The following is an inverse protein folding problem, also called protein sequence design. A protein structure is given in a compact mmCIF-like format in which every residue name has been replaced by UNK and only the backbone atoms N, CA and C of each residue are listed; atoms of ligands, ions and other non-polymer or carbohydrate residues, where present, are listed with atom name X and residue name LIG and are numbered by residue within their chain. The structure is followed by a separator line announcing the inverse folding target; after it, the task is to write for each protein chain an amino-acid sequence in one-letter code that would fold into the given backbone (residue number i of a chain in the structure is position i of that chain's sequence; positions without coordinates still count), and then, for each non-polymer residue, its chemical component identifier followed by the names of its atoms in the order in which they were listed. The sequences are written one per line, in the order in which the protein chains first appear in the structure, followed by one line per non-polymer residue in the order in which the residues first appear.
data_IF_535122017732
#
_entry.id   IF_535122017732
#
_cell.length_a   1.000
_cell.length_b   1.000
_cell.length_c   1.000
_cell.angle_alpha   90.00
_cell.angle_beta   90.00
_cell.angle_gamma   90.00
#
_symmetry.space_group_name_H-M   'P 1'
#
loop_
_entity.id
_entity.type
_entity.pdbx_description
1 polymer ?
#
# COMPACT_ATOMS: atom_id res chain seq x y z
N UNK A 1 -15.35 -20.33 -19.75
CA UNK A 1 -14.67 -18.75 -20.26
C UNK A 1 -13.47 -18.68 -20.36
N UNK A 2 -12.87 -18.23 -21.79
CA UNK A 2 -11.78 -17.91 -22.53
C UNK A 2 -11.57 -16.46 -21.47
N UNK A 3 -10.08 -17.10 -21.08
CA UNK A 3 -9.12 -15.71 -20.67
C UNK A 3 -8.96 -14.94 -21.86
N UNK A 4 -10.07 -13.40 -21.58
CA UNK A 4 -9.55 -12.49 -22.41
C UNK A 4 -8.56 -11.67 -22.17
N UNK A 5 -7.41 -10.78 -22.23
CA UNK A 5 -6.49 -9.95 -22.39
C UNK A 5 -7.49 -8.35 -21.71
N UNK A 6 -7.41 -7.80 -20.89
CA UNK A 6 -7.70 -7.14 -20.31
C UNK A 6 -6.79 -5.96 -20.47
N UNK A 7 -6.75 -4.57 -21.60
CA UNK A 7 -5.71 -2.98 -22.21
C UNK A 7 -6.71 -1.74 -21.82
N UNK A 8 -5.64 -1.55 -20.61
CA UNK A 8 -6.08 -0.18 -20.30
C UNK A 8 -5.93 0.98 -21.63
N UNK A 9 -6.92 1.39 -22.08
CA UNK A 9 -7.09 1.99 -23.31
C UNK A 9 -7.64 3.66 -22.69
N UNK A 10 -6.15 4.52 -22.69
CA UNK A 10 -6.52 6.03 -22.51
C UNK A 10 -7.47 6.31 -24.05
N UNK A 11 -8.68 6.89 -23.49
CA UNK A 11 -9.01 7.46 -24.87
C UNK A 11 -9.36 9.18 -24.91
N UNK A 12 -8.89 9.93 -26.26
CA UNK A 12 -8.98 11.14 -25.73
C UNK A 12 -10.45 11.70 -26.14
N UNK A 13 -10.97 12.51 -24.77
CA UNK A 13 -12.41 13.27 -24.48
C UNK A 13 -13.14 12.36 -24.68
N UNK A 14 -12.68 10.87 -24.04
CA UNK A 14 -14.22 9.74 -23.33
C UNK A 14 -13.43 9.28 -22.53
N UNK A 15 -13.76 8.71 -21.34
CA UNK A 15 -13.04 8.40 -20.17
C UNK A 15 -13.89 7.12 -19.98
N UNK A 16 -14.78 6.40 -21.21
CA UNK A 16 -14.84 5.29 -21.15
C UNK A 16 -14.95 4.78 -22.32
N UNK A 17 -14.39 3.52 -22.22
CA UNK A 17 -14.13 2.49 -23.37
C UNK A 17 -15.14 1.51 -23.22
N UNK A 18 -15.40 0.36 -23.97
CA UNK A 18 -15.99 -0.84 -24.20
C UNK A 18 -15.01 -1.78 -24.60
N UNK A 19 -14.64 -2.90 -23.52
CA UNK A 19 -13.40 -3.68 -23.98
C UNK A 19 -13.96 -4.92 -23.92
N UNK A 20 -14.21 -6.00 -24.63
CA UNK A 20 -14.98 -7.43 -24.33
C UNK A 20 -16.46 -7.23 -24.10
N UNK A 21 -17.38 -5.95 -23.86
CA UNK A 21 -18.70 -6.17 -23.46
C UNK A 21 -18.76 -5.43 -21.94
N UNK A 22 -17.45 -5.09 -21.76
CA UNK A 22 -17.01 -4.13 -20.07
C UNK A 22 -17.14 -2.89 -20.13
N UNK A 23 -17.88 -2.38 -20.08
CA UNK A 23 -17.49 -0.75 -19.84
C UNK A 23 -16.34 -0.45 -18.81
N UNK A 24 -15.43 0.44 -19.69
CA UNK A 24 -14.53 0.55 -18.34
C UNK A 24 -14.05 1.98 -18.25
N UNK A 25 -14.08 2.56 -17.47
CA UNK A 25 -13.76 4.15 -17.13
C UNK A 25 -12.89 4.23 -16.76
N UNK A 26 -11.80 5.21 -17.23
CA UNK A 26 -10.65 5.94 -16.74
C UNK A 26 -11.38 7.34 -15.77
N UNK A 27 -11.70 6.75 -14.42
CA UNK A 27 -12.36 8.20 -13.85
C UNK A 27 -11.74 8.90 -13.58
N UNK A 28 -11.75 10.42 -14.24
CA UNK A 28 -11.32 11.22 -13.51
C UNK A 28 -12.54 12.11 -13.33
N UNK A 29 -13.74 12.08 -13.47
CA UNK A 29 -14.99 12.74 -12.88
C UNK A 29 -16.42 12.05 -13.35
N UNK A 30 -16.99 11.22 -12.60
CA UNK A 30 -16.92 11.48 -11.49
C UNK A 30 -15.78 10.14 -11.14
N UNK A 31 -14.61 10.04 -9.99
CA UNK A 31 -13.86 9.72 -9.23
C UNK A 31 -14.18 8.28 -8.56
N UNK A 32 -14.03 7.13 -9.18
CA UNK A 32 -15.21 5.94 -8.78
C UNK A 32 -14.03 5.75 -7.77
N UNK A 33 -12.84 5.78 -7.73
CA UNK A 33 -11.75 5.04 -6.81
C UNK A 33 -11.92 5.97 -5.36
N UNK A 34 -12.36 6.92 -5.77
CA UNK A 34 -12.06 7.92 -4.70
C UNK A 34 -14.20 7.73 -3.45
N UNK A 35 -14.64 6.57 -4.26
CA UNK A 35 -16.32 6.61 -3.29
C UNK A 35 -15.83 5.96 -2.07
N UNK A 36 -16.15 6.37 -0.94
CA UNK A 36 -15.72 6.03 0.62
C UNK A 36 -15.85 4.00 0.44
N UNK A 37 -15.04 3.97 1.02
CA UNK A 37 -14.57 1.98 2.11
C UNK A 37 -16.15 1.91 2.51
N UNK A 38 -16.25 0.73 2.33
CA UNK A 38 -17.36 0.44 2.81
C UNK A 38 -17.61 0.18 4.42
N UNK A 39 -16.51 0.52 5.24
CA UNK A 39 -16.44 0.76 6.46
C UNK A 39 -16.86 2.38 7.27
N UNK A 40 -16.92 3.28 5.97
CA UNK A 40 -17.27 5.11 6.29
C UNK A 40 -18.36 4.63 5.97
N UNK A 41 -19.36 4.41 4.67
CA UNK A 41 -20.62 4.18 4.39
C UNK A 41 -20.54 2.69 3.61
N UNK A 42 -21.60 1.89 4.16
CA UNK A 42 -21.34 0.42 3.60
C UNK A 42 -22.64 0.65 2.21
N UNK A 43 -23.25 1.57 2.39
CA UNK A 43 -24.71 1.43 1.57
C UNK A 43 -24.25 2.38 0.23
N UNK A 44 -23.16 3.24 -0.12
CA UNK A 44 -22.73 3.90 -1.43
C UNK A 44 -22.44 3.27 -2.23
N UNK A 45 -21.45 1.97 -2.10
CA UNK A 45 -21.13 0.90 -3.29
C UNK A 45 -21.94 0.08 -3.66
N UNK A 46 -23.14 0.14 -2.55
CA UNK A 46 -24.41 -0.59 -2.96
C UNK A 46 -24.93 -0.19 -4.11
N UNK A 47 -25.11 1.06 -4.30
CA UNK A 47 -26.11 2.13 -5.12
C UNK A 47 -25.44 1.59 -6.82
N UNK A 48 -24.16 1.49 -6.68
CA UNK A 48 -23.25 1.22 -8.04
C UNK A 48 -23.82 -0.27 -8.30
N UNK A 49 -25.08 -0.12 -9.49
CA UNK A 49 -25.37 -1.41 -9.80
C UNK A 49 -25.50 -1.32 -11.28
N UNK A 50 -24.40 -2.81 -11.94
CA UNK A 50 -23.89 -2.62 -13.40
C UNK A 50 -25.28 -3.38 -13.72
N UNK A 51 -25.44 -2.49 -15.67
CA UNK A 51 -26.33 -2.46 -16.18
C UNK A 51 -27.20 -4.10 -16.19
N UNK A 52 -28.22 -4.34 -16.37
CA UNK A 52 -28.64 -5.62 -17.12
C UNK A 52 -27.88 -6.78 -18.08
N UNK A 53 -26.95 -8.03 -17.60
CA UNK A 53 -26.58 -8.63 -18.37
C UNK A 53 -25.01 -8.05 -18.49
N UNK A 54 -24.54 -7.41 -17.34
CA UNK A 54 -23.00 -6.96 -17.17
C UNK A 54 -22.77 -7.08 -15.76
N UNK A 55 -21.14 -6.36 -15.58
CA UNK A 55 -20.75 -6.49 -13.96
C UNK A 55 -19.78 -5.64 -14.10
N UNK A 56 -19.53 -5.17 -12.74
CA UNK A 56 -18.46 -4.16 -12.27
C UNK A 56 -17.38 -4.81 -12.24
N UNK A 57 -16.31 -4.95 -12.67
CA UNK A 57 -15.08 -5.56 -12.61
C UNK A 57 -14.18 -4.38 -11.83
N UNK A 58 -13.48 -4.57 -10.67
CA UNK A 58 -12.42 -3.72 -10.16
C UNK A 58 -11.44 -4.68 -9.98
N UNK A 59 -10.20 -3.99 -10.89
CA UNK A 59 -8.74 -4.55 -10.88
C UNK A 59 -7.96 -3.85 -10.04
N UNK A 60 -7.15 -4.13 -9.51
CA UNK A 60 -6.07 -3.27 -8.78
C UNK A 60 -4.92 -4.18 -8.55
N UNK A 61 -3.40 -3.44 -8.82
CA UNK A 61 -2.06 -3.87 -9.20
C UNK A 61 -1.82 -4.55 -7.39
N UNK A 62 -1.41 -5.24 -6.86
CA UNK A 62 -1.11 -5.37 -5.84
C UNK A 62 0.13 -4.76 -5.36
N UNK A 63 0.03 -3.70 -4.74
CA UNK A 63 1.11 -3.24 -4.46
C UNK A 63 2.17 -2.35 -5.33
N UNK A 64 1.80 -2.12 -6.21
CA UNK A 64 2.52 -2.07 -7.52
C UNK A 64 3.87 -1.03 -7.42
N UNK A 65 3.47 0.35 -6.83
CA UNK A 65 4.60 1.06 -6.11
C UNK A 65 5.80 0.35 -5.56
N UNK A 66 5.39 -0.41 -4.72
CA UNK A 66 6.55 -0.96 -3.76
C UNK A 66 7.34 -1.95 -4.52
N UNK A 67 6.68 -2.82 -5.64
CA UNK A 67 7.29 -3.98 -6.27
C UNK A 67 8.01 -3.14 -7.37
N UNK A 68 7.61 -2.11 -8.03
CA UNK A 68 8.73 -1.01 -8.77
C UNK A 68 9.46 -0.70 -7.76
N UNK A 69 9.51 0.01 -6.70
CA UNK A 69 11.12 -0.02 -5.66
C UNK A 69 11.76 -1.01 -5.44
N UNK A 70 11.47 -2.05 -5.25
CA UNK A 70 11.73 -3.05 -4.85
C UNK A 70 12.89 -3.66 -5.97
N UNK A 71 12.21 -3.37 -7.31
CA UNK A 71 12.95 -3.66 -8.49
C UNK A 71 14.21 -2.77 -8.70
N UNK A 72 13.98 -1.53 -8.93
CA UNK A 72 14.50 -0.71 -9.14
C UNK A 72 15.90 -0.11 -8.13
N UNK A 73 15.71 -0.41 -6.78
CA UNK A 73 16.37 -0.74 -6.10
C UNK A 73 17.27 -1.66 -5.83
N UNK A 74 16.67 -3.11 -6.32
CA UNK A 74 17.35 -4.11 -6.16
C UNK A 74 17.28 -4.63 -3.80
N UNK A 75 16.44 -3.95 -3.69
CA UNK A 75 16.30 -4.22 -2.16
C UNK A 75 15.89 -5.38 -1.68
N UNK A 76 16.91 -6.24 -1.38
CA UNK A 76 16.73 -7.89 -0.96
C UNK A 76 15.27 -8.44 0.46
N UNK A 77 15.61 -7.35 0.69
CA UNK A 77 13.70 -7.70 2.24
C UNK A 77 12.58 -7.28 1.02
N UNK A 78 12.75 -6.65 0.79
CA UNK A 78 11.50 -6.55 -0.52
C UNK A 78 11.18 -7.83 -1.28
N UNK A 79 12.51 -8.17 -2.12
CA UNK A 79 12.51 -8.70 -3.02
C UNK A 79 12.41 -10.36 -2.70
N UNK A 80 12.54 -10.48 -1.66
CA UNK A 80 12.44 -11.70 -0.30
C UNK A 80 10.86 -12.10 -0.39
N UNK A 81 10.55 -10.72 0.00
CA UNK A 81 9.08 -10.80 1.16
C UNK A 81 8.25 -11.26 -0.70
N UNK A 82 8.47 -10.34 -1.60
CA UNK A 82 7.24 -10.67 -2.74
C UNK A 82 7.76 -12.07 -3.44
N UNK A 83 8.82 -12.42 -3.62
CA UNK A 83 9.45 -13.76 -4.20
C UNK A 83 8.74 -15.02 -3.20
N UNK A 84 8.31 -14.90 -1.92
CA UNK A 84 7.90 -15.83 -0.85
C UNK A 84 6.54 -15.38 -0.54
N UNK A 85 5.60 -14.55 -1.34
CA UNK A 85 4.57 -14.19 -0.96
C UNK A 85 4.06 -13.69 0.11
N UNK A 86 5.10 -12.81 0.54
CA UNK A 86 4.37 -12.40 2.09
C UNK A 86 4.23 -11.43 2.05
N UNK A 87 3.32 -10.40 3.29
CA UNK A 87 3.28 -9.16 3.45
C UNK A 87 4.57 -8.54 3.66
N UNK A 88 4.82 -7.12 2.58
CA UNK A 88 6.33 -6.92 2.74
C UNK A 88 6.32 -5.60 4.07
N UNK A 89 5.18 -5.12 4.43
CA UNK A 89 5.34 -4.42 5.32
C UNK A 89 5.27 -5.13 6.67
N UNK A 90 4.78 -6.55 6.85
CA UNK A 90 4.71 -7.21 7.76
C UNK A 90 6.38 -7.58 7.91
N UNK A 91 6.80 -8.43 6.75
CA UNK A 91 8.12 -8.58 6.91
C UNK A 91 9.31 -7.40 7.32
N UNK A 92 8.96 -6.42 6.95
CA UNK A 92 10.26 -5.24 7.10
C UNK A 92 9.62 -5.08 8.85
N UNK A 93 8.42 -4.94 9.52
CA UNK A 93 8.30 -4.66 10.58
C UNK A 93 8.67 -6.17 11.43
N UNK A 94 8.45 -7.13 11.19
CA UNK A 94 9.10 -8.27 11.77
C UNK A 94 11.16 -8.49 11.82
N UNK A 95 11.63 -7.99 10.86
CA UNK A 95 13.04 -7.35 11.15
C UNK A 95 13.28 -6.71 11.86
N UNK A 96 12.42 -5.10 11.71
CA UNK A 96 12.60 -4.24 12.68
C UNK A 96 12.89 -4.89 14.21
N UNK A 97 11.71 -5.33 14.63
CA UNK A 97 11.47 -5.93 16.09
C UNK A 97 12.29 -7.18 15.57
N UNK A 98 12.96 -7.50 15.37
CA UNK A 98 14.19 -8.83 15.24
C UNK A 98 13.15 -10.13 15.40
N UNK A 99 12.18 -10.43 14.56
CA UNK A 99 11.16 -11.99 15.25
C UNK A 99 11.01 -12.08 13.58
N UNK A 100 10.66 -13.54 13.52
CA UNK A 100 10.64 -14.79 12.16
C UNK A 100 9.11 -14.03 11.63
N UNK A 101 9.39 -13.79 10.48
CA UNK A 101 8.04 -13.41 9.82
C UNK A 101 6.89 -14.32 9.83
N UNK A 102 7.60 -15.68 10.29
CA UNK A 102 5.99 -16.54 10.51
C UNK A 102 5.73 -16.43 11.61
N UNK A 103 6.40 -15.74 13.15
CA UNK A 103 5.49 -15.55 14.19
C UNK A 103 5.04 -13.83 14.03
N UNK A 104 5.61 -13.54 13.23
CA UNK A 104 4.98 -11.88 13.24
C UNK A 104 3.43 -12.05 12.43
N UNK A 105 3.48 -13.44 11.28
CA UNK A 105 1.91 -13.52 10.60
C UNK A 105 1.12 -14.28 11.27
N UNK A 106 1.71 -14.93 12.26
CA UNK A 106 1.03 -16.06 12.88
C UNK A 106 -0.14 -14.65 14.11
N UNK A 107 0.53 -14.16 14.51
CA UNK A 107 0.21 -13.20 15.43
C UNK A 107 -0.47 -12.03 15.09
N UNK A 108 -0.40 -11.85 13.57
CA UNK A 108 -1.09 -10.71 12.55
C UNK A 108 -2.52 -10.88 12.30
N UNK A 109 -2.29 -12.65 11.94
CA UNK A 109 -3.38 -12.84 11.45
C UNK A 109 -4.48 -13.50 12.04
N UNK A 110 -4.55 -14.25 13.55
CA UNK A 110 -5.21 -14.54 14.10
C UNK A 110 -5.64 -13.55 14.83
N UNK A 111 -7.43 -13.16 15.16
CA UNK A 111 -7.69 -11.93 15.97
C UNK A 111 -7.67 -12.21 16.82
N UNK A 112 -7.37 -13.33 17.59
CA UNK A 112 -7.79 -14.22 18.98
C UNK A 112 -6.45 -13.69 19.66
N UNK A 113 -5.11 -13.64 19.00
CA UNK A 113 -3.92 -13.88 19.58
C UNK A 113 -3.74 -12.40 20.71
N UNK A 114 -2.97 -12.88 21.54
CA UNK A 114 -2.83 -11.68 22.75
C UNK A 114 -2.18 -10.38 21.71
N UNK A 115 -1.31 -10.86 20.63
CA UNK A 115 -0.34 -9.71 20.18
C UNK A 115 -0.80 -9.06 18.81
N UNK A 116 -2.18 -9.50 18.70
CA UNK A 116 -2.89 -9.25 17.19
C UNK A 116 -3.01 -7.54 16.75
N UNK A 117 -3.25 -6.95 17.78
CA UNK A 117 -3.29 -5.26 17.70
C UNK A 117 -2.14 -4.66 17.60
N UNK A 118 -0.90 -5.68 18.79
CA UNK A 118 0.62 -4.93 18.31
C UNK A 118 0.70 -4.85 16.88
N UNK A 119 0.71 -6.52 16.46
CA UNK A 119 1.46 -6.84 15.25
C UNK A 119 0.44 -5.44 13.82
N UNK A 120 -0.66 -5.35 14.28
CA UNK A 120 -1.48 -4.77 13.45
C UNK A 120 -1.26 -3.33 12.92
N UNK A 121 -0.75 -2.81 14.63
CA UNK A 121 -0.14 -1.45 14.82
C UNK A 121 1.28 -1.39 13.78
N UNK A 122 2.54 -2.24 14.73
CA UNK A 122 3.66 -2.39 13.48
C UNK A 122 3.42 -2.49 11.90
N UNK A 123 2.52 -3.34 11.79
CA UNK A 123 2.52 -3.06 9.93
C UNK A 123 2.09 -2.08 9.78
N UNK A 124 0.72 -1.16 9.83
CA UNK A 124 0.66 -0.52 9.92
C UNK A 124 1.36 0.87 9.79
N UNK A 125 2.35 1.46 10.71
CA UNK A 125 3.59 2.15 10.99
C UNK A 125 4.50 1.50 9.31
N UNK A 126 4.71 0.59 9.75
CA UNK A 126 5.85 -0.28 8.68
C UNK A 126 5.23 0.14 7.14
N UNK A 127 3.76 -0.01 6.90
CA UNK A 127 3.42 0.70 5.12
C UNK A 127 3.11 2.54 5.04
N UNK A 128 3.17 2.97 6.17
CA UNK A 128 3.06 4.59 6.94
C UNK A 128 4.37 4.92 6.12
N UNK A 129 5.45 4.28 6.87
CA UNK A 129 6.92 4.87 6.56
C UNK A 129 7.42 4.08 5.05
N UNK A 130 7.12 3.24 4.70
CA UNK A 130 7.36 2.83 3.29
C UNK A 130 6.76 3.94 2.27
N UNK A 131 5.58 3.96 1.94
CA UNK A 131 4.92 4.76 0.90
C UNK A 131 5.17 6.16 1.96
N UNK A 132 5.48 6.78 2.52
CA UNK A 132 6.53 8.13 3.03
C UNK A 132 7.57 8.50 1.80
N UNK A 133 8.06 7.54 2.41
CA UNK A 133 9.28 7.00 1.50
C UNK A 133 9.25 7.44 -0.15
N UNK A 134 8.55 6.28 -0.58
CA UNK A 134 7.91 6.31 -1.95
C UNK A 134 7.52 7.94 -2.75
N UNK A 135 6.94 8.57 -1.50
CA UNK A 135 6.30 9.64 -1.93
C UNK A 135 7.38 10.88 -1.62
N UNK A 136 8.87 11.15 -1.29
CA UNK A 136 9.20 11.91 -0.26
C UNK A 136 8.87 12.84 1.13
N UNK A 137 8.06 11.86 1.77
CA UNK A 137 7.55 12.40 3.01
C UNK A 137 8.44 13.39 3.82
N UNK A 138 8.36 14.60 4.41
CA UNK A 138 8.62 14.89 4.96
C UNK A 138 8.13 14.84 6.76
N UNK A 139 10.13 14.86 7.60
CA UNK A 139 9.04 14.47 8.87
C UNK A 139 8.23 15.10 9.53
N UNK A 140 7.74 16.58 9.46
CA UNK A 140 6.79 16.98 10.16
C UNK A 140 5.52 15.95 9.75
N UNK A 141 5.52 15.93 8.32
CA UNK A 141 3.58 14.90 7.87
C UNK A 141 3.83 13.38 8.20
N UNK A 142 5.40 12.78 7.85
CA UNK A 142 5.11 11.60 8.76
C UNK A 142 4.80 11.02 10.19
N UNK A 143 5.35 12.51 10.90
CA UNK A 143 4.86 12.18 12.44
C UNK A 143 3.62 12.58 12.36
N UNK A 144 2.71 13.49 11.76
CA UNK A 144 1.35 13.23 12.24
C UNK A 144 0.87 11.93 11.29
N UNK A 145 1.44 10.86 10.18
CA UNK A 145 0.69 10.04 10.07
C UNK A 145 0.90 8.99 10.81
N UNK A 146 2.01 8.95 11.61
CA UNK A 146 2.34 7.79 12.66
C UNK A 146 1.92 8.26 13.77
N UNK A 147 1.32 9.21 13.90
CA UNK A 147 0.50 9.43 15.47
C UNK A 147 -0.63 9.18 15.12
N UNK A 148 -1.31 8.24 16.55
CA UNK A 148 -2.55 7.79 16.38
C UNK A 148 -3.27 8.59 17.92
N UNK A 149 -3.88 9.75 18.12
CA UNK A 149 -4.44 10.62 19.33
C UNK A 149 -5.89 9.76 19.93
N UNK A 150 -6.25 9.08 19.18
CA UNK A 150 -7.26 7.90 20.01
C UNK A 150 -6.42 6.78 20.84
N UNK A 151 -5.04 6.35 20.35
CA UNK A 151 -4.76 5.23 21.14
C UNK A 151 -3.66 6.16 21.64
N UNK A 152 -3.41 7.20 21.87
CA UNK A 152 -2.79 7.78 22.87
C UNK A 152 -1.17 7.59 22.07
N UNK A 153 -1.03 7.89 20.83
CA UNK A 153 0.31 7.38 20.49
C UNK A 153 0.53 9.16 19.62
N UNK A 154 1.59 9.63 20.23
CA UNK A 154 1.84 10.81 19.63
C UNK A 154 3.35 10.97 19.10
N UNK A 155 3.72 10.83 17.86
CA UNK A 155 5.15 10.76 17.43
C UNK A 155 5.51 12.55 17.25
N UNK A 156 6.78 12.78 17.64
CA UNK A 156 7.43 13.87 17.72
C UNK A 156 7.66 14.37 15.81
N UNK A 157 7.99 15.15 15.17
CA UNK A 157 8.89 15.51 14.10
C UNK A 157 10.78 14.87 13.98
N UNK A 158 10.77 15.40 15.19
CA UNK A 158 12.88 14.48 15.68
C UNK A 158 12.07 12.34 15.57
N UNK A 159 11.43 12.47 16.22
CA UNK A 159 11.25 10.69 16.45
C UNK A 159 10.62 10.22 15.04
N UNK A 160 9.78 10.83 13.75
CA UNK A 160 10.08 10.59 12.65
C UNK A 160 11.18 10.61 11.94
N UNK A 161 11.88 11.49 12.01
CA UNK A 161 12.86 11.58 11.64
C UNK A 161 13.67 10.34 11.64
N UNK A 162 14.11 10.32 13.01
CA UNK A 162 15.10 8.85 13.48
C UNK A 162 14.78 7.45 12.88
N UNK A 163 13.05 7.47 12.88
CA UNK A 163 12.47 6.30 11.96
C UNK A 163 13.11 5.85 10.93
N UNK A 164 12.65 7.19 10.14
CA UNK A 164 13.45 7.43 8.53
C UNK A 164 14.92 6.88 8.66
N UNK A 165 15.53 7.24 9.58
CA UNK A 165 17.35 7.22 9.21
C UNK A 165 17.73 5.85 9.61
N UNK A 166 17.10 4.69 10.47
CA UNK A 166 16.25 4.05 10.81
C UNK A 166 16.08 2.72 9.52
N UNK A 167 15.43 3.21 9.21
CA UNK A 167 14.79 2.65 7.97
C UNK A 167 15.73 2.88 7.01
N UNK A 168 16.74 3.36 6.14
CA UNK A 168 17.66 3.84 5.77
C UNK A 168 18.57 3.12 5.82
N UNK A 169 19.10 3.33 7.35
CA UNK A 169 20.07 1.87 7.61
C UNK A 169 19.86 0.91 7.20
N UNK A 170 18.51 0.28 7.68
CA UNK A 170 18.06 -0.99 7.54
C UNK A 170 17.94 -1.90 5.67
N UNK A 171 17.93 -0.23 4.61
CA UNK A 171 17.57 -0.66 3.54
C UNK A 171 18.84 0.46 2.58
N UNK A 172 19.81 0.17 2.76
CA UNK A 172 20.72 1.22 2.00
C UNK A 172 20.88 1.15 0.54
N UNK A 173 20.31 0.34 -0.04
CA UNK A 173 19.72 0.27 -1.20
C UNK A 173 18.81 1.05 -1.76
N UNK A 174 17.28 1.10 -1.21
CA UNK A 174 16.53 2.08 -1.40
C UNK A 174 17.11 4.03 -1.23
N UNK A 175 17.98 3.69 0.34
CA UNK A 175 18.13 5.23 0.23
C UNK A 175 19.15 5.63 -1.06
N UNK A 176 19.72 4.59 -1.09
CA UNK A 176 20.74 5.03 -2.67
C UNK A 176 19.98 5.43 -4.08
N UNK A 177 18.92 4.95 -4.63
CA UNK A 177 17.85 4.79 -5.03
C UNK A 177 17.32 5.91 -5.50
N UNK A 178 16.79 6.22 -3.79
CA UNK A 178 15.82 7.41 -3.83
C UNK A 178 16.79 9.25 -4.07
N UNK A 179 17.99 9.13 -3.61
CA UNK A 179 19.04 10.22 -3.37
C UNK A 179 19.60 10.27 -5.05
N UNK A 180 19.63 9.05 -5.74
CA UNK A 180 19.92 8.99 -7.52
C UNK A 180 18.63 10.01 -8.05
N UNK A 181 17.28 9.26 -7.72
CA UNK A 181 16.06 9.79 -8.10
C UNK A 181 15.67 11.71 -8.23
N UNK A 182 16.27 11.96 -6.90
CA UNK A 182 16.47 13.55 -6.87
C UNK A 182 17.57 13.97 -7.60
N UNK A 183 18.26 13.20 -8.18
CA UNK A 183 19.49 14.19 -8.60
C UNK A 183 19.10 14.50 -10.35
N UNK A 184 18.04 13.80 -10.91
CA UNK A 184 17.50 13.54 -12.02
C UNK A 184 16.23 14.58 -12.34
#
# INVERSE_FOLDING_TARGET
IGKKGVYDLSVMNCHQFVANNILNHNSQEPNLQQIPKTSVDPNIKKQLVAPDGKLYMALDYSQAELRIMAHLSGDETYLEAFAKGQDPHLAIAAKKYGVSYEEAYKAYSDEQHPDHNLWKNRRKQAKQICFGIIYGIQKKLLAVKLSDPKAGIIVTPDEAQQQLNEFFYEHPKIKKFMIHQEKV
#
